data_IF_192428171173
#
_entry.id   IF_192428171173
#
_cell.length_a   1.000
_cell.length_b   1.000
_cell.length_c   1.000
_cell.angle_alpha   90.00
_cell.angle_beta   90.00
_cell.angle_gamma   90.00
#
_symmetry.space_group_name_H-M   'P 1'
#
loop_
_entity.id
_entity.type
_entity.pdbx_description
1 polymer ?
#
# COMPACT_ATOMS: atom_id res chain seq x y z
N UNK A 1 -0.42 -9.32 -29.66
CA UNK A 1 0.08 -7.39 -29.30
C UNK A 1 -0.53 -7.08 -28.15
N UNK A 2 -2.00 -6.88 -28.03
CA UNK A 2 -2.56 -6.24 -27.60
C UNK A 2 -2.61 -6.87 -25.41
N UNK A 3 -2.24 -8.17 -25.48
CA UNK A 3 -2.14 -8.96 -24.25
C UNK A 3 -0.83 -7.65 -23.33
N UNK A 4 0.16 -7.56 -24.20
CA UNK A 4 1.64 -7.26 -23.87
C UNK A 4 1.66 -6.25 -23.18
N UNK A 5 0.51 -5.25 -24.36
CA UNK A 5 0.63 -3.56 -24.01
C UNK A 5 -0.52 -3.25 -22.62
N UNK A 6 -1.45 -4.10 -22.16
CA UNK A 6 -2.08 -4.55 -21.03
C UNK A 6 -1.31 -4.55 -19.22
N UNK A 7 -0.07 -5.50 -19.85
CA UNK A 7 0.55 -5.83 -18.81
C UNK A 7 1.46 -4.68 -18.67
N UNK A 8 2.23 -3.91 -19.48
CA UNK A 8 3.28 -2.59 -19.32
C UNK A 8 2.26 -1.38 -19.08
N UNK A 9 0.78 -1.47 -19.00
CA UNK A 9 -0.01 -0.20 -18.35
C UNK A 9 -0.02 -0.62 -16.49
N UNK A 10 -0.54 -2.04 -16.66
CA UNK A 10 -1.20 -2.01 -15.14
C UNK A 10 0.58 -2.32 -14.54
N UNK A 11 1.59 -2.51 -14.99
CA UNK A 11 3.11 -2.20 -13.86
C UNK A 11 3.09 -0.74 -14.02
N UNK A 12 3.00 0.35 -14.87
CA UNK A 12 3.15 1.51 -14.78
C UNK A 12 2.19 1.88 -13.90
N UNK A 13 1.23 1.61 -13.87
CA UNK A 13 -0.06 2.23 -12.82
C UNK A 13 0.36 1.77 -11.29
N UNK A 14 0.89 -0.01 -11.04
CA UNK A 14 0.82 0.27 -9.64
C UNK A 14 2.36 0.53 -9.35
N UNK A 15 3.35 0.99 -10.31
CA UNK A 15 4.30 2.00 -10.01
C UNK A 15 4.35 3.32 -9.75
N UNK A 16 3.19 4.05 -10.51
CA UNK A 16 2.66 5.54 -9.99
C UNK A 16 1.51 5.50 -9.20
N UNK A 17 1.28 5.03 -8.99
CA UNK A 17 0.39 4.90 -7.61
C UNK A 17 1.09 5.34 -6.50
N UNK A 18 2.02 4.15 -5.71
CA UNK A 18 2.81 4.33 -4.34
C UNK A 18 3.61 5.23 -4.56
N UNK A 19 3.97 5.61 -5.81
CA UNK A 19 4.73 6.53 -5.84
C UNK A 19 4.29 8.40 -5.88
N UNK A 20 3.24 8.34 -6.57
CA UNK A 20 2.59 9.69 -6.51
C UNK A 20 1.83 10.19 -4.81
N UNK A 21 1.82 8.59 -4.15
CA UNK A 21 1.37 8.52 -3.01
C UNK A 21 2.50 9.12 -1.56
N UNK A 22 3.43 8.82 -2.26
CA UNK A 22 4.54 9.04 -1.30
C UNK A 22 5.12 10.10 -1.18
N UNK A 23 4.76 11.04 -2.37
CA UNK A 23 5.47 12.46 -3.16
C UNK A 23 3.97 13.57 -1.89
N UNK A 24 3.45 12.66 -2.33
CA UNK A 24 1.67 13.67 -1.89
C UNK A 24 2.01 13.69 -0.14
N UNK A 25 2.13 12.82 0.26
CA UNK A 25 2.43 12.13 1.96
C UNK A 25 3.70 13.34 2.42
N UNK A 26 4.40 13.47 1.51
CA UNK A 26 6.05 14.27 1.74
C UNK A 26 5.45 16.18 1.57
N UNK A 27 4.87 16.14 0.87
CA UNK A 27 4.18 17.88 0.73
C UNK A 27 3.12 17.59 1.89
N UNK A 28 2.42 16.89 2.09
CA UNK A 28 1.12 16.82 2.74
C UNK A 28 1.75 17.27 4.27
N UNK A 29 2.85 16.48 4.80
CA UNK A 29 3.50 16.81 5.89
C UNK A 29 4.78 18.23 6.26
N UNK A 30 5.06 18.66 5.01
CA UNK A 30 5.59 19.63 4.90
C UNK A 30 5.11 20.68 5.15
N UNK A 31 3.75 20.83 4.73
CA UNK A 31 2.51 21.99 4.57
C UNK A 31 1.77 21.51 6.08
N UNK A 32 2.01 20.75 7.26
CA UNK A 32 1.47 20.46 8.38
C UNK A 32 2.23 20.83 9.57
N UNK A 33 1.63 22.14 10.29
CA UNK A 33 2.13 22.60 11.44
C UNK A 33 2.46 21.86 12.35
N UNK A 34 4.21 22.01 13.04
CA UNK A 34 4.64 21.09 14.15
C UNK A 34 4.20 19.36 13.36
N UNK A 35 3.94 18.74 12.63
CA UNK A 35 4.24 17.62 12.02
C UNK A 35 5.04 17.14 12.64
N UNK A 36 5.55 16.00 12.98
CA UNK A 36 6.47 15.04 14.00
C UNK A 36 6.02 13.55 12.97
N UNK A 37 7.24 12.69 12.58
CA UNK A 37 7.55 11.98 11.53
C UNK A 37 6.90 10.73 12.69
N UNK A 38 7.66 10.99 14.06
CA UNK A 38 7.86 9.89 15.08
C UNK A 38 6.19 9.89 15.56
N UNK A 39 5.54 11.05 16.22
CA UNK A 39 4.64 11.38 16.91
C UNK A 39 3.35 11.62 16.48
N UNK A 40 3.36 11.85 15.59
CA UNK A 40 2.07 12.01 14.71
C UNK A 40 1.81 11.13 13.22
N UNK A 41 0.30 10.09 13.16
CA UNK A 41 0.29 9.28 12.29
C UNK A 41 0.18 9.62 11.43
N UNK A 42 0.20 8.75 10.19
CA UNK A 42 0.05 9.21 8.51
C UNK A 42 -1.22 9.49 8.48
N UNK A 43 -2.54 9.12 8.89
CA UNK A 43 -3.70 9.51 8.97
C UNK A 43 -3.92 10.99 9.12
N UNK A 44 -3.48 11.37 10.50
CA UNK A 44 -3.10 12.65 10.45
C UNK A 44 -3.03 13.81 9.21
N UNK A 45 -2.23 13.43 8.17
CA UNK A 45 -2.29 14.39 6.93
C UNK A 45 -3.90 14.28 6.41
N UNK A 46 -4.57 13.47 6.70
CA UNK A 46 -5.97 13.56 6.23
C UNK A 46 -6.77 14.27 6.89
N UNK A 47 -6.62 14.21 8.20
CA UNK A 47 -7.74 14.97 8.71
C UNK A 47 -8.19 16.88 8.65
N UNK A 48 -9.67 16.91 8.96
CA UNK A 48 -9.75 17.97 8.65
C UNK A 48 -9.29 19.36 9.22
N UNK A 49 -8.07 18.82 10.20
CA UNK A 49 -7.25 19.86 10.67
C UNK A 49 -5.98 20.37 9.87
N UNK A 50 -5.49 19.35 8.86
CA UNK A 50 -4.47 19.28 7.85
C UNK A 50 -4.63 20.60 6.79
N UNK A 51 -3.83 21.13 6.45
CA UNK A 51 -4.58 22.19 5.30
C UNK A 51 -4.32 21.28 3.71
N UNK A 52 -3.59 20.39 3.79
CA UNK A 52 -3.14 19.86 2.96
C UNK A 52 -3.79 17.91 2.68
N UNK A 53 -5.06 18.12 3.40
CA UNK A 53 -5.61 16.60 4.04
C UNK A 53 -6.36 16.17 2.78
N UNK A 54 -6.67 16.93 1.91
CA UNK A 54 -7.81 16.67 0.62
C UNK A 54 -5.98 15.76 -0.36
N UNK A 55 -4.87 16.39 -0.19
CA UNK A 55 -3.60 15.42 -0.90
C UNK A 55 -3.55 14.33 -0.49
N UNK A 56 -3.53 14.47 0.47
CA UNK A 56 -3.25 12.82 1.33
C UNK A 56 -4.46 12.00 1.04
N UNK A 57 -5.34 12.80 1.11
CA UNK A 57 -6.83 11.90 1.01
C UNK A 57 -7.21 11.16 -0.35
N UNK A 58 -6.86 12.39 -1.21
CA UNK A 58 -6.80 12.08 -2.87
C UNK A 58 -5.94 11.36 -3.57
N UNK A 59 -4.74 11.13 -2.95
CA UNK A 59 -3.52 10.56 -3.55
C UNK A 59 -3.62 9.22 -2.81
N UNK A 60 -4.09 8.94 -1.75
CA UNK A 60 -4.19 7.55 -1.08
C UNK A 60 -5.42 6.58 -1.50
N UNK A 61 -6.62 7.12 -1.42
CA UNK A 61 -7.52 7.27 -2.57
C UNK A 61 -7.11 6.26 -4.25
N UNK A 62 -6.30 6.99 -4.97
CA UNK A 62 -5.52 6.81 -6.19
C UNK A 62 -4.73 5.39 -5.96
N UNK A 63 -3.39 5.37 -5.00
CA UNK A 63 -2.96 4.66 -4.72
C UNK A 63 -3.70 2.87 -4.53
N UNK A 64 -4.98 3.15 -3.66
CA UNK A 64 -5.98 2.16 -3.39
C UNK A 64 -6.74 1.71 -4.93
N UNK A 65 -6.82 2.86 -5.38
CA UNK A 65 -7.69 2.41 -6.89
C UNK A 65 -6.42 1.78 -8.37
N UNK A 66 -5.07 1.95 -7.79
CA UNK A 66 -4.23 1.40 -8.86
C UNK A 66 -4.00 -0.09 -8.16
N UNK A 67 -4.00 -0.62 -7.35
CA UNK A 67 -3.85 -1.72 -6.52
C UNK A 67 -5.08 -2.45 -6.86
N UNK A 68 -6.03 -1.84 -6.89
CA UNK A 68 -7.70 -2.43 -7.41
C UNK A 68 -7.45 -3.40 -8.40
N UNK A 69 -7.10 -1.94 -9.67
CA UNK A 69 -6.87 -2.40 -10.71
C UNK A 69 -5.59 -3.33 -11.61
N UNK A 70 -4.60 -3.30 -10.58
CA UNK A 70 -3.55 -4.41 -10.66
C UNK A 70 -4.24 -5.78 -10.28
N UNK A 71 -5.13 -6.25 -9.20
CA UNK A 71 -5.33 -7.22 -8.54
C UNK A 71 -6.25 -7.86 -9.79
N UNK A 72 -7.47 -7.21 -10.59
CA UNK A 72 -7.80 -7.86 -11.57
C UNK A 72 -7.13 -8.15 -12.89
N UNK A 73 -6.24 -7.89 -13.13
CA UNK A 73 -5.07 -8.19 -13.83
C UNK A 73 -4.32 -9.31 -13.28
N UNK A 74 -3.88 -9.55 -12.23
CA UNK A 74 -3.17 -11.03 -11.36
C UNK A 74 -4.24 -11.93 -11.17
N UNK A 75 -5.71 -11.75 -11.35
CA UNK A 75 -6.71 -12.28 -11.18
C UNK A 75 -6.79 -14.11 -11.87
N UNK A 76 -6.30 -14.22 -13.12
CA UNK A 76 -6.23 -15.18 -13.80
C UNK A 76 -4.62 -16.12 -13.20
N UNK A 77 -3.56 -15.23 -12.63
CA UNK A 77 -2.17 -15.81 -12.35
C UNK A 77 -2.73 -16.22 -10.90
N UNK A 78 -2.69 -15.72 -10.36
CA UNK A 78 -3.17 -16.38 -9.03
C UNK A 78 -4.16 -15.43 -8.10
N UNK A 79 -5.26 -16.53 -7.92
CA UNK A 79 -6.50 -16.07 -7.24
C UNK A 79 -6.54 -15.42 -6.26
N UNK A 80 -5.42 -16.02 -5.20
CA UNK A 80 -5.82 -15.52 -3.63
C UNK A 80 -5.12 -14.26 -3.74
N UNK A 81 -3.63 -14.23 -4.62
CA UNK A 81 -3.02 -12.80 -4.72
C UNK A 81 -4.10 -11.36 -5.26
N UNK A 82 -4.51 -11.47 -5.99
CA UNK A 82 -6.04 -10.98 -6.24
C UNK A 82 -6.89 -10.45 -5.46
N UNK A 83 -7.65 -11.45 -4.91
CA UNK A 83 -8.57 -11.24 -3.99
C UNK A 83 -7.55 -10.36 -2.53
N UNK A 84 -6.53 -10.46 -2.02
CA UNK A 84 -5.67 -10.17 -1.36
C UNK A 84 -5.48 -8.39 -1.61
N UNK A 85 -5.31 -8.26 -2.90
CA UNK A 85 -4.77 -6.68 -3.66
C UNK A 85 -6.19 -6.05 -3.39
N UNK A 86 -7.70 -7.08 -4.43
CA UNK A 86 -8.89 -5.96 -3.96
C UNK A 86 -8.83 -5.52 -2.87
N UNK A 87 -8.48 -6.44 -1.82
CA UNK A 87 -8.96 -6.25 0.06
C UNK A 87 -7.83 -4.74 0.06
N UNK A 88 -6.64 -4.70 0.23
CA UNK A 88 -5.72 -4.14 0.44
C UNK A 88 -6.02 -2.87 -0.48
N UNK A 89 -6.68 -2.93 -1.99
CA UNK A 89 -6.85 -1.63 -2.65
C UNK A 89 -8.35 -0.75 -1.85
N UNK A 90 -9.13 -1.81 -1.89
CA UNK A 90 -10.48 -1.34 -0.88
C UNK A 90 -9.94 -0.73 0.49
N UNK A 91 -9.33 -1.32 1.44
CA UNK A 91 -8.67 -0.67 2.20
C UNK A 91 -8.39 0.58 2.05
N UNK A 92 -7.55 0.90 1.24
CA UNK A 92 -6.60 2.11 1.51
C UNK A 92 -7.57 3.32 0.26
N UNK A 93 -8.44 2.74 -0.07
CA UNK A 93 -9.50 3.74 -1.03
C UNK A 93 -10.73 4.08 -0.14
N UNK A 94 -10.83 3.44 1.24
CA UNK A 94 -11.89 3.70 2.27
C UNK A 94 -10.99 4.34 3.01
N UNK A 95 -9.65 4.82 3.42
CA UNK A 95 -8.62 5.38 4.06
C UNK A 95 -9.24 7.04 3.84
N UNK A 96 -8.50 7.09 2.66
CA UNK A 96 -8.67 8.19 1.75
C UNK A 96 -10.45 8.85 1.66
N UNK A 97 -11.67 8.16 2.07
CA UNK A 97 -12.97 8.12 1.59
C UNK A 97 -13.28 9.27 3.45
N UNK A 98 -12.93 7.99 4.31
CA UNK A 98 -13.07 7.87 5.83
C UNK A 98 -11.58 8.47 6.26
N UNK A 99 -11.58 9.57 6.54
CA UNK A 99 -10.40 10.24 7.04
C UNK A 99 -10.01 9.40 8.47
N UNK A 100 -9.36 10.35 9.15
CA UNK A 100 -8.65 10.09 10.76
C UNK A 100 -9.35 10.51 11.76
N UNK A 101 -10.91 11.59 10.96
CA UNK A 101 -12.37 11.94 11.69
C UNK A 101 -13.10 11.09 11.54
N UNK A 102 -12.97 10.02 10.84
CA UNK A 102 -13.83 8.79 11.72
C UNK A 102 -13.54 7.61 12.29
N UNK A 103 -12.96 8.04 13.11
CA UNK A 103 -11.87 6.87 14.17
C UNK A 103 -11.89 5.86 13.70
N UNK A 104 -13.17 4.78 13.92
CA UNK A 104 -13.36 3.49 14.50
C UNK A 104 -14.03 2.84 12.38
N UNK A 105 -14.37 3.75 11.66
CA UNK A 105 -14.60 3.62 10.20
C UNK A 105 -12.95 3.26 9.74
N UNK A 106 -12.09 4.10 9.83
CA UNK A 106 -10.70 4.64 9.30
C UNK A 106 -10.24 3.75 9.97
N UNK A 107 -10.04 3.10 11.50
CA UNK A 107 -9.49 2.09 11.74
C UNK A 107 -9.47 0.82 10.92
N UNK A 108 -10.98 0.35 11.47
CA UNK A 108 -11.08 -0.42 10.25
C UNK A 108 -10.54 -0.61 8.61
N UNK A 109 -10.83 0.24 7.95
CA UNK A 109 -10.64 0.44 6.91
C UNK A 109 -8.90 -0.01 6.47
N UNK A 110 -8.10 1.18 7.31
CA UNK A 110 -6.31 0.96 7.59
C UNK A 110 -6.07 -0.41 8.15
N UNK A 111 -6.83 -1.51 9.11
CA UNK A 111 -6.25 -2.62 9.32
C UNK A 111 -7.10 -3.78 8.17
N UNK A 112 -7.38 -3.72 7.24
CA UNK A 112 -8.75 -4.22 6.07
C UNK A 112 -7.10 -3.82 5.17
N UNK A 113 -6.67 -2.96 4.80
CA UNK A 113 -5.34 -2.50 4.11
C UNK A 113 -4.14 -2.91 4.72
N UNK A 114 -3.65 -2.81 5.56
CA UNK A 114 -2.40 -3.64 6.35
C UNK A 114 -2.23 -4.95 6.11
N UNK A 115 -3.57 -5.10 7.00
CA UNK A 115 -3.39 -7.04 6.88
C UNK A 115 -3.49 -7.37 5.83
N UNK A 116 -4.19 -7.05 4.84
CA UNK A 116 -4.25 -7.73 3.26
C UNK A 116 -3.27 -7.60 2.68
N UNK A 117 -2.97 -6.42 3.01
CA UNK A 117 -1.27 -6.04 2.22
C UNK A 117 -0.08 -6.45 2.54
N UNK A 118 -0.10 -7.21 3.45
CA UNK A 118 1.20 -7.86 4.30
C UNK A 118 0.60 -9.21 3.78
N UNK A 119 -0.28 -10.03 3.51
CA UNK A 119 -0.32 -11.05 3.30
C UNK A 119 -0.10 -11.40 1.62
N UNK A 120 -0.88 -10.08 1.43
CA UNK A 120 -0.74 -10.28 -0.12
C UNK A 120 1.01 -10.37 -0.78
N UNK A 121 1.40 -9.80 0.00
CA UNK A 121 3.20 -10.00 -0.07
C UNK A 121 3.77 -10.71 -0.04
N UNK A 122 3.15 -11.53 1.32
CA UNK A 122 3.41 -13.03 1.12
C UNK A 122 2.98 -14.17 -0.02
N UNK A 123 2.13 -14.29 -0.27
CA UNK A 123 1.44 -14.80 -1.42
C UNK A 123 1.90 -14.55 -2.74
N UNK A 124 2.56 -13.08 -2.86
CA UNK A 124 3.69 -12.90 -3.93
C UNK A 124 4.49 -13.95 -4.60
N UNK A 125 5.34 -14.74 -3.47
CA UNK A 125 6.17 -15.63 -3.09
C UNK A 125 5.26 -17.21 -4.71
N UNK A 126 4.59 -17.16 -4.60
CA UNK A 126 4.06 -17.69 -5.38
C UNK A 126 3.74 -17.66 -7.01
N UNK A 127 4.34 -16.56 -7.32
CA UNK A 127 3.94 -15.41 -8.86
C UNK A 127 5.66 -15.86 -8.97
N UNK A 128 6.37 -16.68 -8.34
CA UNK A 128 8.13 -17.00 -8.96
C UNK A 128 8.72 -16.12 -9.28
N UNK A 129 8.73 -15.14 -9.44
CA UNK A 129 9.45 -13.82 -9.49
C UNK A 129 11.06 -13.62 -8.68
N UNK A 130 11.38 -14.77 -8.65
CA UNK A 130 12.92 -15.13 -8.05
C UNK A 130 13.29 -14.88 -7.39
N UNK A 131 14.46 -13.67 -6.92
CA UNK A 131 14.71 -13.21 -5.62
C UNK A 131 13.93 -12.30 -5.30
N UNK A 132 12.97 -11.58 -5.94
CA UNK A 132 11.99 -10.76 -5.44
C UNK A 132 10.65 -11.60 -4.56
N UNK A 133 10.68 -12.58 -4.92
CA UNK A 133 9.46 -13.45 -4.30
C UNK A 133 10.15 -13.43 -2.93
N UNK A 134 11.28 -14.03 -2.42
CA UNK A 134 11.62 -14.12 -1.18
C UNK A 134 11.80 -12.49 -0.42
N UNK A 135 11.83 -11.41 -1.03
CA UNK A 135 11.82 -9.89 -0.44
C UNK A 135 10.46 -9.75 -0.33
N UNK A 136 10.02 -9.75 -0.90
CA UNK A 136 8.16 -9.78 -0.90
C UNK A 136 7.66 -10.56 0.71
N UNK A 137 8.30 -11.82 0.87
CA UNK A 137 7.92 -12.41 1.98
C UNK A 137 8.42 -12.03 3.11
N UNK A 138 9.60 -11.11 3.34
CA UNK A 138 10.33 -10.61 4.30
C UNK A 138 9.15 -8.97 4.77
N UNK A 139 9.17 -8.71 3.20
CA UNK A 139 8.87 -7.05 3.74
C UNK A 139 7.06 -7.45 3.96
N UNK A 140 6.15 -8.59 3.44
CA UNK A 140 4.89 -8.86 4.29
C UNK A 140 5.43 -9.37 5.74
N UNK A 141 6.10 -9.82 6.41
CA UNK A 141 6.11 -10.29 6.92
C UNK A 141 6.46 -9.37 8.52
N UNK A 142 7.51 -8.02 7.96
CA UNK A 142 7.81 -6.75 8.45
C UNK A 142 6.55 -6.05 8.68
N UNK A 143 5.81 -5.41 7.39
CA UNK A 143 4.66 -4.80 7.85
C UNK A 143 3.75 -5.86 8.99
N UNK A 144 3.61 -7.04 8.82
CA UNK A 144 2.43 -7.22 9.63
C UNK A 144 2.69 -7.34 10.97
N UNK A 145 4.26 -7.59 11.72
CA UNK A 145 4.25 -7.54 13.01
C UNK A 145 4.73 -6.31 13.51
N UNK A 146 5.03 -5.55 12.51
CA UNK A 146 5.00 -3.64 13.06
C UNK A 146 3.37 -3.65 13.03
N UNK A 147 2.16 -4.34 12.10
CA UNK A 147 0.74 -3.77 12.35
C UNK A 147 0.49 -4.43 14.17
N UNK A 148 0.94 -5.39 13.99
CA UNK A 148 0.93 -6.18 14.86
C UNK A 148 1.41 -5.61 16.29
N UNK A 149 2.52 -5.11 16.37
CA UNK A 149 3.01 -3.89 17.41
C UNK A 149 2.12 -2.48 17.71
N UNK A 150 1.49 -1.91 16.42
CA UNK A 150 1.10 -0.70 16.45
C UNK A 150 -0.19 -1.00 17.50
N UNK A 151 -0.99 -1.99 16.95
CA UNK A 151 -2.56 -2.67 17.41
C UNK A 151 -1.86 -2.88 19.37
N UNK A 152 -0.97 -3.58 19.86
CA UNK A 152 -0.20 -3.36 21.14
C UNK A 152 0.65 -2.33 21.57
N UNK A 153 0.33 -1.20 21.00
CA UNK A 153 0.74 0.01 21.27
C UNK A 153 2.42 -0.02 22.12
N UNK A 154 3.02 -0.82 21.16
CA UNK A 154 4.39 -0.93 20.87
C UNK A 154 5.24 -0.42 19.84
N UNK A 155 5.50 0.79 20.57
CA UNK A 155 6.22 2.07 19.53
C UNK A 155 7.83 1.45 19.35
N UNK A 156 8.15 0.58 19.93
CA UNK A 156 9.96 0.30 19.89
C UNK A 156 10.87 1.70 19.99
N UNK A 157 10.40 3.31 20.61
CA UNK A 157 10.96 4.34 20.35
C UNK A 157 10.71 4.77 19.69
N UNK A 158 9.98 4.29 17.87
CA UNK A 158 9.84 5.14 17.11
C UNK A 158 8.67 6.18 16.84
N UNK A 159 8.05 5.73 18.52
CA UNK A 159 6.61 6.60 18.60
C UNK A 159 5.49 5.86 17.89
N UNK A 160 4.62 6.30 17.75
CA UNK A 160 3.61 6.11 17.09
C UNK A 160 3.38 6.08 15.60
N UNK A 161 3.62 7.05 15.32
CA UNK A 161 3.88 7.87 13.66
C UNK A 161 5.24 6.71 13.19
N UNK A 162 5.98 6.25 13.57
CA UNK A 162 6.99 5.78 13.13
C UNK A 162 6.31 4.07 13.04
N UNK A 163 5.90 3.87 14.12
CA UNK A 163 5.49 2.60 13.87
C UNK A 163 4.27 2.17 12.92
N UNK A 164 3.24 3.25 12.67
CA UNK A 164 2.72 3.07 11.42
C UNK A 164 3.35 2.77 10.28
N UNK A 165 4.29 3.83 9.72
CA UNK A 165 5.10 3.89 8.58
C UNK A 165 5.82 2.70 8.38
N UNK A 166 6.58 2.12 9.61
CA UNK A 166 6.78 0.56 9.49
C UNK A 166 5.82 -0.43 9.08
N UNK A 167 4.70 -0.04 9.68
CA UNK A 167 3.15 -0.72 8.80
C UNK A 167 3.18 -0.94 7.70
N UNK A 168 3.38 0.50 6.72
CA UNK A 168 2.70 0.67 5.37
C UNK A 168 3.57 0.88 4.38
N UNK A 169 4.96 1.35 4.93
CA UNK A 169 6.17 1.40 3.98
C UNK A 169 6.45 0.09 3.22
N UNK A 170 5.97 -0.61 4.26
CA UNK A 170 6.59 -1.89 2.98
C UNK A 170 5.84 -1.80 1.85
N UNK A 171 4.12 -2.14 2.19
CA UNK A 171 3.09 -2.16 1.09
C UNK A 171 3.37 -1.27 0.24
N UNK A 172 3.55 0.33 0.43
CA UNK A 172 4.06 1.06 -1.00
C UNK A 172 5.44 0.66 -1.70
N UNK A 173 6.36 0.60 -0.80
CA UNK A 173 7.54 0.39 -1.87
C UNK A 173 7.69 -1.23 -1.98
N UNK A 174 6.95 -2.47 -1.38
CA UNK A 174 6.51 -3.47 -2.66
C UNK A 174 6.21 -3.00 -3.53
N UNK A 175 5.16 -1.92 -3.65
CA UNK A 175 3.55 -1.93 -4.82
C UNK A 175 4.38 -1.70 -5.87
N UNK A 176 5.37 -0.58 -6.02
CA UNK A 176 6.51 0.36 -6.59
C UNK A 176 7.20 -0.29 -7.24
N UNK A 177 7.94 -0.92 -6.68
CA UNK A 177 9.02 -2.31 -7.15
C UNK A 177 7.93 -3.50 -8.01
N UNK A 178 7.09 -3.62 -7.70
CA UNK A 178 6.62 -4.88 -8.21
C UNK A 178 5.96 -4.50 -9.47
N UNK A 179 5.18 -3.25 -9.27
CA UNK A 179 4.64 -2.35 -10.66
C UNK A 179 6.16 -2.20 -11.57
N UNK A 180 6.84 -1.98 -11.19
CA UNK A 180 8.05 -1.83 -12.07
C UNK A 180 8.51 -2.86 -12.29
N UNK A 181 8.61 -4.06 -12.15
CA UNK A 181 8.94 -5.38 -12.59
C UNK A 181 8.06 -5.61 -13.55
N UNK A 182 6.48 -5.68 -13.34
CA UNK A 182 5.62 -5.82 -14.51
C UNK A 182 5.75 -5.04 -15.25
N UNK A 183 6.10 -3.77 -15.52
CA UNK A 183 6.47 -3.00 -16.27
C UNK A 183 6.98 -3.32 -17.66
N UNK A 184 8.51 -4.32 -17.04
CA UNK A 184 9.51 -4.67 -18.07
C UNK A 184 9.10 -6.09 -18.31
N UNK A 185 8.48 -6.55 -17.85
CA UNK A 185 8.61 -8.40 -17.79
C UNK A 185 7.78 -8.61 -19.34
N UNK A 186 8.61 -8.91 -20.07
CA UNK A 186 7.84 -9.63 -20.97
C UNK A 186 7.00 -10.98 -21.23
N UNK A 187 7.31 -12.05 -20.23
CA UNK A 187 6.70 -12.59 -19.65
C UNK A 187 6.17 -12.83 -18.36
N UNK A 188 5.36 -12.94 -17.47
CA UNK A 188 4.75 -13.83 -16.31
C UNK A 188 4.20 -14.84 -16.63
N UNK A 189 5.20 -16.10 -16.59
CA UNK A 189 4.29 -17.52 -17.21
C UNK A 189 2.88 -17.71 -16.50
N UNK A 190 1.95 -18.02 -17.80
CA UNK A 190 0.47 -18.22 -17.29
C UNK A 190 0.80 -19.55 -17.16
N UNK A 191 0.84 -20.15 -15.81
CA UNK A 191 0.72 -21.72 -15.90
C UNK A 191 -0.10 -22.09 -14.95
N UNK A 192 -0.54 -22.86 -15.64
CA UNK A 192 -1.15 -24.29 -14.74
C UNK A 192 -2.53 -24.13 -13.85
#
# INVERSE_FOLDING_TARGET
MSKKIEHSNVGILLFLGPTQLFLCMVVAAALYPNYSIANNYISDLGMSGSSAAWLFNISITLFGASVMLGANYMRSKNKLFALLALLTGFGFIGVGIFSGDFAVTHLTLALIGFISGGIMMIAAYKLKLQWFGKISVLLGLFSLIATGLLLANLTLGLGVGGMERLAFYPILIWTACFGGILSIRKNIPNRF
#
